data_IF_609886662783
#
_entry.id   IF_609886662783
#
_cell.length_a   1.000
_cell.length_b   1.000
_cell.length_c   1.000
_cell.angle_alpha   90.00
_cell.angle_beta   90.00
_cell.angle_gamma   90.00
#
_symmetry.space_group_name_H-M   'P 1'
#
loop_
_entity.id
_entity.type
_entity.pdbx_description
1 polymer ?
#
# COMPACT_ATOMS: atom_id res chain seq x y z
N UNK A 1 13.82 19.49 23.72
CA UNK A 1 12.83 18.33 22.46
C UNK A 1 13.03 19.85 20.88
N UNK A 2 13.81 19.24 19.81
CA UNK A 2 14.25 20.02 18.61
C UNK A 2 13.08 20.22 17.85
N UNK A 3 13.07 21.28 17.21
CA UNK A 3 12.15 21.88 16.53
C UNK A 3 12.68 22.20 14.96
N UNK A 4 11.66 21.14 13.96
CA UNK A 4 11.67 21.57 12.91
C UNK A 4 10.95 22.53 12.36
N UNK A 5 10.95 23.29 11.30
CA UNK A 5 9.86 23.71 10.67
C UNK A 5 9.57 23.42 9.20
N UNK A 6 8.41 22.83 8.93
CA UNK A 6 8.62 22.17 7.48
C UNK A 6 7.12 22.94 6.72
N UNK A 7 7.47 23.33 5.71
CA UNK A 7 6.78 24.35 4.91
C UNK A 7 6.41 22.80 3.57
N UNK A 8 4.99 22.89 3.58
CA UNK A 8 4.18 21.82 2.97
C UNK A 8 2.87 23.11 2.60
N UNK A 9 2.61 22.50 0.98
CA UNK A 9 1.32 23.02 0.27
C UNK A 9 0.19 22.92 1.09
N UNK A 10 -0.83 23.91 0.91
CA UNK A 10 -1.96 24.19 1.53
C UNK A 10 -2.89 23.06 1.59
N UNK A 11 -3.47 22.33 0.34
CA UNK A 11 -3.96 21.24 0.64
C UNK A 11 -3.41 20.27 1.09
N UNK A 12 -2.37 19.77 1.42
CA UNK A 12 -1.87 19.02 1.90
C UNK A 12 -1.51 18.80 3.85
N UNK A 13 -1.65 20.16 4.08
CA UNK A 13 -1.95 21.06 5.27
C UNK A 13 -3.32 20.63 5.14
N UNK A 14 -4.42 20.92 4.99
CA UNK A 14 -6.30 20.70 5.20
C UNK A 14 -6.09 19.09 5.11
N UNK A 15 -5.41 18.39 4.53
CA UNK A 15 -5.72 16.77 4.89
C UNK A 15 -5.33 16.27 5.89
N UNK A 16 -4.06 16.69 6.15
CA UNK A 16 -3.98 16.29 7.46
C UNK A 16 -4.61 16.48 8.42
N UNK A 17 -4.89 18.04 9.04
CA UNK A 17 -5.89 18.77 9.55
C UNK A 17 -6.99 17.79 9.64
N UNK A 18 -7.71 17.50 8.86
CA UNK A 18 -9.09 16.67 8.35
C UNK A 18 -8.95 15.03 9.11
N UNK A 19 -7.75 14.65 8.82
CA UNK A 19 -7.20 13.56 9.30
C UNK A 19 -7.18 13.46 10.73
N UNK A 20 -6.29 14.15 11.19
CA UNK A 20 -5.57 14.24 12.79
C UNK A 20 -7.20 14.55 13.48
N UNK A 21 -8.16 15.09 13.06
CA UNK A 21 -9.22 15.35 13.65
C UNK A 21 -10.26 14.06 13.69
N UNK A 22 -10.54 13.41 12.44
CA UNK A 22 -11.30 12.03 12.20
C UNK A 22 -10.23 10.75 13.57
N UNK A 23 -9.08 10.96 13.44
CA UNK A 23 -8.54 10.05 14.76
C UNK A 23 -8.26 10.39 16.03
N UNK A 24 -9.04 11.90 16.21
CA UNK A 24 -9.01 12.45 17.74
C UNK A 24 -7.50 13.03 18.23
N UNK A 25 -6.01 13.48 16.94
CA UNK A 25 -5.34 13.32 17.57
C UNK A 25 -4.55 14.65 16.87
N UNK A 26 -3.81 15.32 17.53
CA UNK A 26 -2.97 16.75 16.86
C UNK A 26 -2.18 16.37 15.06
N UNK A 27 -1.86 17.14 14.58
CA UNK A 27 -0.88 17.33 13.54
C UNK A 27 0.37 16.68 13.31
N UNK A 28 0.86 16.93 14.40
CA UNK A 28 2.14 16.74 14.98
C UNK A 28 2.36 15.75 15.35
N UNK A 29 1.41 14.97 16.19
CA UNK A 29 1.45 13.54 16.92
C UNK A 29 0.90 12.52 15.39
N UNK A 30 0.30 13.05 14.66
CA UNK A 30 0.20 12.48 13.35
C UNK A 30 1.18 11.95 12.18
N UNK A 31 1.81 13.21 12.39
CA UNK A 31 3.39 13.38 11.36
C UNK A 31 4.47 12.41 12.59
N UNK A 32 4.41 12.77 13.32
CA UNK A 32 5.41 11.81 14.21
C UNK A 32 6.19 10.51 13.68
N UNK A 33 5.17 9.86 13.50
CA UNK A 33 5.77 8.20 13.02
C UNK A 33 6.19 8.19 11.99
N UNK A 34 6.19 8.99 11.20
CA UNK A 34 6.71 9.54 9.52
C UNK A 34 8.27 9.79 9.84
N UNK A 35 8.01 10.75 10.64
CA UNK A 35 9.69 11.45 10.77
C UNK A 35 10.31 10.48 11.51
N UNK A 36 9.96 9.93 12.62
CA UNK A 36 10.65 8.61 13.47
C UNK A 36 11.21 7.99 12.06
N UNK A 37 10.10 6.85 11.28
CA UNK A 37 10.44 6.27 9.99
C UNK A 37 11.42 6.69 9.33
N UNK A 38 11.40 8.63 9.05
CA UNK A 38 12.26 8.63 8.12
C UNK A 38 13.96 8.72 8.05
N UNK A 39 14.21 8.99 9.78
CA UNK A 39 14.90 8.96 10.64
C UNK A 39 16.08 8.03 10.98
N UNK A 40 15.28 6.40 10.57
CA UNK A 40 15.29 5.34 11.03
C UNK A 40 16.76 5.03 9.74
N UNK A 41 17.62 4.79 10.27
CA UNK A 41 19.19 4.42 9.36
C UNK A 41 19.21 2.86 9.34
N UNK A 42 18.54 2.16 9.73
CA UNK A 42 18.10 0.62 9.67
C UNK A 42 17.08 0.54 8.79
N UNK A 43 15.99 1.24 8.78
CA UNK A 43 15.16 0.95 7.56
C UNK A 43 15.59 1.76 6.39
N UNK A 44 16.11 0.68 5.49
CA UNK A 44 16.79 0.89 4.41
C UNK A 44 16.21 1.88 3.48
N UNK A 45 16.31 2.85 3.11
CA UNK A 45 15.78 3.78 2.14
C UNK A 45 14.07 3.87 2.32
N UNK A 46 13.56 5.08 2.68
CA UNK A 46 12.40 5.42 2.73
C UNK A 46 11.17 5.54 1.30
N UNK A 47 12.27 4.42 0.53
CA UNK A 47 11.68 4.54 -0.77
C UNK A 47 12.11 2.44 -1.12
N UNK A 48 11.96 1.96 0.32
CA UNK A 48 11.77 0.73 -0.46
C UNK A 48 10.13 0.38 -0.37
N UNK A 49 9.96 0.77 -1.83
CA UNK A 49 8.16 1.27 -2.35
C UNK A 49 8.04 0.04 -2.05
N UNK A 50 6.43 0.24 -2.28
CA UNK A 50 5.21 -0.41 -1.89
C UNK A 50 5.11 -1.67 -3.53
N UNK A 51 6.40 -0.80 -4.57
CA UNK A 51 6.86 -1.66 -5.75
C UNK A 51 7.71 -2.89 -5.39
N UNK A 52 8.77 -2.94 -4.36
CA UNK A 52 9.60 -3.99 -3.83
C UNK A 52 8.66 -4.93 -3.10
N UNK A 53 7.58 -4.79 -2.17
CA UNK A 53 6.64 -5.50 -1.74
C UNK A 53 6.06 -6.28 -2.82
N UNK A 54 5.25 -5.21 -3.71
CA UNK A 54 4.88 -5.56 -4.63
C UNK A 54 5.70 -6.54 -5.60
N UNK A 55 6.09 -6.36 -6.20
CA UNK A 55 7.41 -7.19 -6.47
C UNK A 55 7.54 -8.69 -6.33
N UNK A 56 7.60 -8.62 -5.17
CA UNK A 56 8.04 -9.80 -3.98
C UNK A 56 6.80 -10.48 -3.99
N UNK A 57 5.26 -10.26 -4.22
CA UNK A 57 4.36 -10.76 -4.11
C UNK A 57 3.81 -10.97 -5.27
N UNK A 58 4.50 -10.57 -6.51
CA UNK A 58 3.92 -11.00 -8.08
C UNK A 58 5.01 -12.32 -8.04
N UNK A 59 5.95 -12.23 -7.59
CA UNK A 59 7.04 -13.03 -8.47
C UNK A 59 6.71 -14.65 -7.85
N UNK A 60 6.20 -14.31 -5.87
CA UNK A 60 5.60 -15.37 -5.01
C UNK A 60 4.20 -16.49 -5.94
N UNK A 61 2.79 -15.31 -5.59
CA UNK A 61 2.11 -15.79 -6.60
C UNK A 61 2.01 -16.40 -8.24
N UNK A 62 3.13 -15.61 -8.81
CA UNK A 62 3.46 -16.40 -10.27
C UNK A 62 3.94 -17.31 -9.98
N UNK A 63 4.72 -17.96 -9.09
CA UNK A 63 5.49 -18.99 -8.89
C UNK A 63 4.13 -20.01 -8.21
N UNK A 64 3.66 -19.99 -7.58
CA UNK A 64 2.17 -20.44 -6.54
C UNK A 64 1.51 -20.72 -8.02
N UNK A 65 0.51 -20.13 -8.95
CA UNK A 65 0.23 -19.89 -9.71
C UNK A 65 0.41 -21.27 -10.98
N UNK A 66 1.79 -21.01 -11.62
CA UNK A 66 2.45 -21.96 -12.08
C UNK A 66 2.76 -23.79 -11.61
N UNK A 67 3.22 -23.91 -10.61
CA UNK A 67 3.06 -24.65 -9.65
C UNK A 67 1.54 -24.85 -9.55
N UNK A 68 0.62 -24.53 -9.17
CA UNK A 68 -0.91 -24.82 -8.86
C UNK A 68 -1.29 -25.49 -10.56
N UNK A 69 -1.14 -24.65 -12.19
CA UNK A 69 -2.07 -24.57 -12.67
C UNK A 69 -1.44 -26.22 -13.24
N UNK A 70 0.15 -26.77 -12.42
CA UNK A 70 0.63 -28.27 -13.21
C UNK A 70 0.28 -29.55 -12.31
N UNK A 71 -0.79 -29.16 -12.07
CA UNK A 71 -1.56 -30.03 -11.04
C UNK A 71 -2.68 -29.90 -10.63
N UNK A 72 -3.22 -29.18 -10.99
CA UNK A 72 -5.16 -28.39 -10.51
C UNK A 72 -5.31 -27.40 -11.93
N UNK A 73 -5.30 -27.37 -12.87
CA UNK A 73 -5.94 -26.35 -13.73
C UNK A 73 -6.96 -26.17 -12.95
N UNK A 74 -8.12 -26.48 -12.78
CA UNK A 74 -9.65 -25.83 -12.34
C UNK A 74 -9.39 -25.41 -11.28
N UNK A 75 -8.60 -25.98 -10.11
CA UNK A 75 -8.36 -24.99 -9.07
C UNK A 75 -7.36 -23.78 -9.28
N UNK A 76 -6.87 -23.38 -10.04
CA UNK A 76 -6.05 -22.09 -10.61
C UNK A 76 -7.57 -21.43 -11.07
N UNK A 77 -8.24 -21.54 -11.93
CA UNK A 77 -9.02 -20.92 -12.27
C UNK A 77 -10.68 -20.49 -11.31
N UNK A 78 -10.81 -21.42 -10.60
CA UNK A 78 -11.69 -20.54 -9.38
C UNK A 78 -11.21 -19.97 -8.41
N UNK A 79 -9.50 -20.06 -7.86
CA UNK A 79 -8.94 -19.89 -7.58
C UNK A 79 -8.99 -18.00 -7.94
N UNK A 80 -8.70 -18.16 -8.91
CA UNK A 80 -8.46 -17.14 -9.79
C UNK A 80 -9.84 -16.00 -10.16
N UNK A 81 -10.86 -16.48 -10.19
CA UNK A 81 -12.35 -15.73 -9.80
C UNK A 81 -12.54 -15.69 -9.10
N UNK A 82 -12.57 -16.22 -7.80
CA UNK A 82 -12.70 -15.58 -6.28
C UNK A 82 -11.66 -14.34 -6.12
N UNK A 83 -10.60 -14.42 -6.12
CA UNK A 83 -9.65 -13.34 -6.38
C UNK A 83 -9.85 -11.83 -6.99
N UNK A 84 -10.61 -12.30 -8.12
CA UNK A 84 -11.04 -11.17 -8.69
C UNK A 84 -12.50 -10.62 -7.87
N UNK A 85 -13.19 -11.19 -7.79
CA UNK A 85 -14.12 -11.35 -7.06
C UNK A 85 -14.12 -10.04 -6.16
N UNK A 86 -13.10 -10.57 -5.09
CA UNK A 86 -12.81 -10.21 -3.63
C UNK A 86 -11.78 -8.47 -4.04
N UNK A 87 -11.12 -8.70 -4.96
CA UNK A 87 -10.78 -7.15 -5.63
C UNK A 87 -11.29 -6.38 -6.11
N UNK A 88 -13.04 -6.81 -6.78
CA UNK A 88 -13.42 -5.77 -7.19
C UNK A 88 -14.37 -5.49 -6.12
N UNK A 89 -14.94 -5.93 -5.19
CA UNK A 89 -15.44 -5.63 -3.82
C UNK A 89 -14.57 -4.42 -2.78
N UNK A 90 -13.44 -4.68 -3.33
CA UNK A 90 -12.82 -3.95 -2.44
C UNK A 90 -11.86 -2.43 -3.01
N UNK A 91 -12.99 -2.46 -4.35
CA UNK A 91 -12.39 -1.37 -5.45
C UNK A 91 -11.40 -1.38 -5.90
N UNK A 92 -10.49 -2.03 -5.77
CA UNK A 92 -8.61 -2.48 -6.23
C UNK A 92 -8.72 -2.82 -7.66
N UNK A 93 -9.67 -2.62 -8.63
CA UNK A 93 -9.61 -3.14 -9.82
C UNK A 93 -10.27 -1.94 -10.67
N UNK A 94 -9.03 -1.47 -11.78
CA UNK A 94 -9.21 -0.73 -12.57
C UNK A 94 -10.56 -0.43 -13.57
N UNK A 95 -11.12 0.60 -14.15
CA UNK A 95 -12.47 -0.04 -15.40
C UNK A 95 -11.50 -0.49 -16.19
N UNK A 96 -12.43 -1.58 -16.65
CA UNK A 96 -12.00 -2.82 -17.77
C UNK A 96 -11.55 -1.55 -18.81
N UNK A 97 -10.59 -1.99 -19.48
CA UNK A 97 -10.29 -1.26 -20.83
C UNK A 97 -10.41 -1.94 -21.80
N UNK A 98 -11.42 -1.28 -22.48
CA UNK A 98 -12.16 -2.28 -23.88
C UNK A 98 -10.92 -2.46 -24.73
N UNK A 99 -11.19 -3.59 -25.22
CA UNK A 99 -9.86 -4.21 -26.13
C UNK A 99 -10.16 -3.98 -27.38
#
# INVERSE_FOLDING_TARGET
MARITIRIDDHLAERLILRARRVGVTVSELARPALEQAADSRAGYVFTSQDEILSCVLQTLSIVAASVRRTSPETLDQGMADARALLEAKGLLGPEQPS
#
